data_IF_456778613983
#
_entry.id   IF_456778613983
#
_cell.length_a   1.000
_cell.length_b   1.000
_cell.length_c   1.000
_cell.angle_alpha   90.00
_cell.angle_beta   90.00
_cell.angle_gamma   90.00
#
_symmetry.space_group_name_H-M   'P 1'
#
loop_
_entity.id
_entity.type
_entity.pdbx_description
1 polymer ?
#
# COMPACT_ATOMS: atom_id res chain seq x y z
N UNK A 1 33.27 -48.71 -44.00
CA UNK A 1 33.36 -47.05 -43.48
C UNK A 1 32.07 -47.49 -42.23
N UNK A 2 32.25 -47.82 -41.14
CA UNK A 2 30.62 -47.48 -40.66
C UNK A 2 31.09 -46.69 -38.91
N UNK A 3 30.02 -45.63 -38.31
CA UNK A 3 29.60 -45.53 -37.57
C UNK A 3 30.50 -45.88 -36.05
N UNK A 4 30.69 -45.20 -35.01
CA UNK A 4 30.07 -45.21 -33.67
C UNK A 4 30.11 -43.75 -33.06
N UNK A 5 29.17 -43.28 -32.67
CA UNK A 5 29.61 -42.26 -32.00
C UNK A 5 29.56 -42.86 -30.79
N UNK A 6 30.49 -41.57 -29.69
CA UNK A 6 30.32 -41.88 -28.23
C UNK A 6 30.29 -40.64 -27.66
N UNK A 7 29.22 -40.36 -26.64
CA UNK A 7 28.86 -39.50 -26.10
C UNK A 7 29.22 -39.55 -24.84
N UNK A 8 30.20 -38.73 -24.21
CA UNK A 8 30.28 -38.63 -22.64
C UNK A 8 29.11 -37.86 -22.05
N UNK A 9 28.39 -37.89 -21.59
CA UNK A 9 27.45 -36.76 -20.87
C UNK A 9 28.55 -36.39 -19.46
N UNK A 10 28.63 -35.23 -19.38
CA UNK A 10 29.36 -35.00 -17.88
C UNK A 10 28.43 -34.40 -17.09
N UNK A 11 28.07 -35.08 -16.25
CA UNK A 11 26.79 -34.41 -15.52
C UNK A 11 27.18 -33.18 -14.13
N UNK A 12 26.79 -32.41 -14.94
CA UNK A 12 26.82 -30.46 -14.29
C UNK A 12 26.08 -30.66 -12.64
N UNK A 13 27.01 -31.53 -11.99
CA UNK A 13 26.49 -30.83 -10.48
C UNK A 13 26.33 -29.50 -9.92
N UNK A 14 25.22 -28.65 -10.71
CA UNK A 14 24.63 -27.53 -10.37
C UNK A 14 24.59 -27.75 -8.97
N UNK A 15 25.30 -28.12 -7.37
CA UNK A 15 24.89 -27.96 -6.22
C UNK A 15 24.78 -26.01 -6.43
N UNK A 16 23.50 -25.44 -6.71
CA UNK A 16 23.05 -23.57 -6.89
C UNK A 16 23.13 -23.73 -5.43
N UNK A 17 24.66 -23.00 -4.86
CA UNK A 17 24.97 -22.01 -4.04
C UNK A 17 23.39 -21.00 -3.82
N UNK A 18 22.55 -21.57 -2.80
CA UNK A 18 22.33 -20.48 -2.30
C UNK A 18 23.13 -19.78 -1.72
N UNK A 19 23.74 -18.76 -1.59
CA UNK A 19 24.44 -17.67 -0.74
C UNK A 19 23.51 -17.07 -0.99
N UNK A 20 22.19 -17.17 0.35
CA UNK A 20 21.38 -16.55 0.97
C UNK A 20 22.59 -15.29 1.31
N UNK A 21 22.17 -13.95 0.32
CA UNK A 21 23.30 -13.17 -0.01
C UNK A 21 22.62 -12.27 1.49
N UNK A 22 23.15 -12.40 2.71
CA UNK A 22 23.01 -11.95 4.21
C UNK A 22 23.22 -10.13 3.41
N UNK A 23 22.20 -10.01 2.27
CA UNK A 23 21.90 -8.38 2.95
C UNK A 23 22.49 -7.93 4.22
N UNK A 24 23.56 -7.46 4.46
CA UNK A 24 24.41 -7.03 5.88
C UNK A 24 22.62 -5.93 6.04
N UNK A 25 22.28 -6.68 7.95
CA UNK A 25 21.57 -5.96 8.43
C UNK A 25 22.25 -4.61 9.22
N UNK A 26 21.95 -3.53 9.57
CA UNK A 26 22.33 -2.23 9.81
C UNK A 26 22.23 -3.15 11.58
N UNK A 27 23.70 -2.62 12.39
CA UNK A 27 23.63 -3.23 13.74
C UNK A 27 23.25 -1.99 14.62
N UNK A 28 22.88 -0.72 14.24
CA UNK A 28 22.51 0.19 14.99
C UNK A 28 21.09 0.24 15.17
N UNK A 29 19.92 -0.60 14.63
CA UNK A 29 18.68 -0.27 14.75
C UNK A 29 17.78 -1.01 16.13
N UNK A 30 17.46 -0.40 16.62
CA UNK A 30 16.25 -0.80 17.48
C UNK A 30 15.22 -2.25 17.56
N UNK A 31 14.54 -2.42 17.96
CA UNK A 31 13.81 -3.93 17.57
C UNK A 31 12.56 -3.62 16.65
N UNK A 32 11.68 -2.01 16.99
CA UNK A 32 10.97 -1.54 16.58
C UNK A 32 11.17 -0.87 14.77
N UNK A 33 12.80 -0.34 14.65
CA UNK A 33 13.16 -0.11 13.68
C UNK A 33 13.83 -0.69 12.82
N UNK A 34 13.88 -2.13 13.03
CA UNK A 34 14.43 -3.38 12.24
C UNK A 34 13.68 -3.39 10.80
N UNK A 35 12.16 -3.98 11.03
CA UNK A 35 11.93 -4.06 9.73
C UNK A 35 11.29 -3.01 8.97
N UNK A 36 10.87 -1.69 9.64
CA UNK A 36 10.64 -0.85 8.79
C UNK A 36 11.97 -0.51 7.91
N UNK A 37 13.18 0.04 8.28
CA UNK A 37 13.91 0.52 7.89
C UNK A 37 14.59 -0.83 6.29
N UNK A 38 14.87 -1.69 7.30
CA UNK A 38 15.34 -2.88 6.15
C UNK A 38 14.55 -3.26 5.30
N UNK A 39 13.02 -2.95 5.02
CA UNK A 39 12.47 -3.11 3.87
C UNK A 39 12.31 -1.68 3.42
N UNK A 40 12.57 -0.95 3.75
CA UNK A 40 12.35 0.56 2.90
C UNK A 40 14.31 0.27 1.73
N UNK A 41 15.44 -0.06 3.08
CA UNK A 41 16.53 -0.58 2.13
C UNK A 41 16.26 -1.97 0.87
N UNK A 42 15.33 -2.84 1.47
CA UNK A 42 15.37 -3.29 0.06
C UNK A 42 15.02 -2.59 -1.06
N UNK A 43 14.06 -2.29 -0.53
CA UNK A 43 13.07 -1.34 -2.36
C UNK A 43 14.16 -0.70 -2.58
N UNK A 44 15.48 -0.53 -2.35
CA UNK A 44 16.48 0.71 -2.16
C UNK A 44 15.90 2.19 -2.21
N UNK A 45 15.01 2.60 -1.24
CA UNK A 45 14.37 3.42 -0.77
C UNK A 45 14.98 4.44 0.40
N UNK A 46 15.99 3.41 1.10
CA UNK A 46 16.79 3.99 2.11
C UNK A 46 18.47 3.80 2.12
N UNK A 47 19.33 4.07 2.13
CA UNK A 47 21.01 3.81 2.46
C UNK A 47 21.42 4.21 3.78
N UNK A 48 22.51 2.88 4.00
CA UNK A 48 23.36 3.61 5.44
C UNK A 48 23.62 4.47 4.77
N UNK A 49 24.46 5.30 6.24
CA UNK A 49 25.69 6.25 5.77
C UNK A 49 26.74 5.08 5.36
N UNK A 50 26.81 3.96 6.47
CA UNK A 50 28.02 2.69 5.03
C UNK A 50 27.29 1.53 5.32
N UNK A 51 27.90 0.38 4.83
CA UNK A 51 27.38 -1.08 4.74
C UNK A 51 26.66 -1.26 6.19
N UNK A 52 26.93 -1.08 7.34
CA UNK A 52 26.70 -1.51 8.96
C UNK A 52 25.90 -0.13 9.17
N UNK A 53 25.55 0.74 9.43
CA UNK A 53 25.43 2.05 10.20
C UNK A 53 24.05 2.46 9.23
N UNK A 54 22.98 3.09 9.98
CA UNK A 54 22.39 3.60 9.51
C UNK A 54 21.67 5.06 10.17
N UNK A 55 22.44 5.28 11.18
CA UNK A 55 21.93 5.99 12.33
C UNK A 55 21.14 6.80 12.41
N UNK A 56 19.96 5.95 13.31
CA UNK A 56 18.85 6.16 13.09
C UNK A 56 18.17 7.21 14.17
N UNK A 57 19.35 7.89 15.20
CA UNK A 57 19.00 8.61 16.28
C UNK A 57 19.83 10.24 15.72
N UNK A 58 20.37 10.29 14.56
CA UNK A 58 20.91 11.31 13.90
C UNK A 58 19.29 12.00 13.42
N UNK A 59 19.73 13.46 13.37
CA UNK A 59 18.75 14.30 13.18
C UNK A 59 18.74 13.95 11.38
N UNK A 60 17.33 13.98 10.62
CA UNK A 60 17.49 14.08 9.18
C UNK A 60 17.61 15.36 8.45
N UNK A 61 18.20 15.61 7.39
CA UNK A 61 18.08 17.08 6.97
C UNK A 61 16.77 16.71 5.90
N UNK A 62 15.87 18.28 5.62
CA UNK A 62 14.65 18.57 4.71
C UNK A 62 15.07 17.77 3.49
N UNK A 63 16.43 17.85 2.93
CA UNK A 63 16.55 17.55 1.64
C UNK A 63 16.30 15.89 1.51
N UNK A 64 16.78 15.06 2.92
CA UNK A 64 16.83 13.59 3.17
C UNK A 64 15.49 13.06 3.42
N UNK A 65 14.65 13.90 4.35
CA UNK A 65 12.82 13.52 4.33
C UNK A 65 12.89 13.92 3.35
N UNK A 66 12.49 14.79 1.65
CA UNK A 66 11.98 15.01 0.47
C UNK A 66 12.21 14.16 -0.15
N UNK A 67 13.36 13.77 -0.14
CA UNK A 67 13.94 12.44 -1.25
C UNK A 67 13.42 11.13 -0.66
N UNK A 68 13.37 10.66 0.56
CA UNK A 68 12.57 9.84 1.33
C UNK A 68 11.32 9.58 0.72
N UNK A 69 10.14 10.86 0.75
CA UNK A 69 9.14 10.91 0.34
C UNK A 69 9.05 10.73 -1.29
N UNK A 70 9.54 10.91 -1.84
CA UNK A 70 9.64 11.07 -3.75
C UNK A 70 9.89 9.99 -3.50
N UNK A 71 11.07 9.31 -3.24
CA UNK A 71 11.34 8.02 -3.75
C UNK A 71 10.43 6.70 -3.07
N UNK A 72 9.91 6.94 -1.55
CA UNK A 72 9.07 5.27 -0.84
C UNK A 72 7.76 5.46 -1.64
N UNK A 73 7.05 6.79 -2.01
CA UNK A 73 5.98 6.96 -2.27
C UNK A 73 5.95 6.85 -3.50
N UNK A 74 7.01 7.07 -4.76
CA UNK A 74 7.11 6.81 -6.18
C UNK A 74 6.32 8.18 -6.63
N UNK A 75 6.58 9.47 -6.26
CA UNK A 75 6.17 10.46 -6.51
C UNK A 75 7.04 10.88 -8.12
N UNK A 76 6.30 10.98 -9.09
CA UNK A 76 7.00 11.29 -10.23
C UNK A 76 6.69 12.26 -11.32
N UNK A 77 7.24 12.44 -12.55
CA UNK A 77 6.26 13.61 -13.01
C UNK A 77 6.08 13.03 -14.51
N UNK A 78 6.44 11.71 -14.93
CA UNK A 78 5.88 11.30 -15.96
C UNK A 78 4.76 11.10 -17.14
N UNK A 79 3.72 11.28 -16.36
CA UNK A 79 2.19 12.17 -16.76
C UNK A 79 2.41 13.56 -17.51
N UNK A 80 3.53 14.48 -16.70
CA UNK A 80 3.68 15.78 -16.97
C UNK A 80 4.32 16.24 -18.35
N UNK A 81 3.79 16.74 -18.98
CA UNK A 81 4.97 17.24 -20.15
C UNK A 81 5.15 18.72 -19.69
N UNK A 82 6.19 19.18 -20.32
CA UNK A 82 7.21 20.51 -20.45
C UNK A 82 7.50 21.26 -21.47
N UNK A 83 7.81 22.23 -21.43
CA UNK A 83 8.28 22.84 -22.97
C UNK A 83 9.84 22.86 -22.42
N UNK A 84 9.96 23.27 -21.36
CA UNK A 84 11.76 23.48 -21.02
C UNK A 84 11.47 22.34 -19.39
N UNK A 85 12.20 21.30 -19.47
CA UNK A 85 12.72 21.27 -17.95
C UNK A 85 12.44 21.73 -16.93
N UNK A 86 11.70 21.74 -15.70
CA UNK A 86 11.55 23.19 -14.65
C UNK A 86 12.84 22.22 -13.96
N UNK A 87 13.44 23.64 -13.36
CA UNK A 87 14.38 23.43 -12.51
C UNK A 87 14.11 23.76 -10.89
N UNK A 88 15.12 23.53 -10.16
CA UNK A 88 14.34 23.58 -8.36
C UNK A 88 14.75 25.09 -8.01
N UNK A 89 15.39 25.59 -8.67
CA UNK A 89 15.80 27.66 -8.54
C UNK A 89 14.66 28.13 -9.56
N UNK A 90 13.97 27.16 -10.22
CA UNK A 90 12.27 27.89 -10.39
C UNK A 90 11.37 28.13 -9.24
N UNK A 91 11.28 27.19 -8.12
CA UNK A 91 10.83 27.29 -6.94
C UNK A 91 10.94 27.94 -5.67
N UNK A 92 12.48 27.51 -5.49
CA UNK A 92 13.48 27.33 -4.20
C UNK A 92 14.18 28.32 -4.06
N UNK A 93 14.62 29.25 -3.60
CA UNK A 93 15.87 30.40 -3.24
C UNK A 93 17.40 29.40 -2.98
N UNK A 94 17.23 28.26 -2.14
CA UNK A 94 18.76 27.67 -1.96
C UNK A 94 19.16 26.29 -2.56
N UNK A 95 18.02 26.10 -3.39
CA UNK A 95 18.24 24.44 -3.43
C UNK A 95 18.91 24.69 -5.30
N UNK A 96 20.32 24.47 -5.08
CA UNK A 96 20.63 24.57 -6.09
C UNK A 96 20.78 23.39 -7.41
N UNK A 97 20.51 23.64 -8.58
CA UNK A 97 20.01 22.52 -9.78
C UNK A 97 20.83 21.54 -10.10
N UNK A 98 21.92 21.43 -8.95
CA UNK A 98 23.10 20.22 -9.27
C UNK A 98 23.06 19.22 -8.02
N UNK A 99 22.23 20.11 -6.96
CA UNK A 99 22.01 19.15 -6.05
C UNK A 99 21.48 18.05 -6.47
N UNK A 100 22.33 16.75 -5.44
CA UNK A 100 21.55 15.42 -5.49
C UNK A 100 20.22 15.30 -5.23
N UNK A 101 19.70 16.46 -4.76
CA UNK A 101 17.97 16.26 -3.72
C UNK A 101 17.13 17.36 -4.97
N UNK A 102 17.86 17.87 -5.49
CA UNK A 102 17.37 19.19 -6.82
C UNK A 102 15.89 18.53 -7.53
N UNK A 103 16.15 17.21 -8.29
CA UNK A 103 15.10 16.65 -8.99
C UNK A 103 14.04 16.58 -7.90
N UNK A 104 14.39 15.52 -6.70
CA UNK A 104 13.48 15.50 -5.77
C UNK A 104 12.47 16.52 -5.18
N UNK A 105 13.05 17.69 -5.02
CA UNK A 105 12.32 19.05 -4.61
C UNK A 105 11.55 19.78 -6.05
N UNK A 106 12.01 19.12 -7.30
CA UNK A 106 11.33 19.74 -8.69
C UNK A 106 9.74 18.98 -8.41
N UNK A 107 10.01 17.19 -8.26
CA UNK A 107 9.31 16.37 -8.10
C UNK A 107 8.16 16.25 -7.09
N UNK A 108 8.58 16.79 -5.73
CA UNK A 108 7.96 17.10 -4.56
C UNK A 108 6.52 18.52 -4.75
N UNK A 109 7.67 19.64 -5.12
CA UNK A 109 7.05 20.49 -5.62
C UNK A 109 5.68 20.68 -6.51
N UNK A 110 5.53 19.93 -8.00
CA UNK A 110 4.88 19.65 -9.04
C UNK A 110 3.70 18.23 -8.69
N UNK A 111 4.23 17.81 -7.26
CA UNK A 111 3.00 16.58 -6.62
C UNK A 111 2.39 17.63 -5.58
N UNK A 112 2.38 18.75 -5.23
CA UNK A 112 2.09 19.44 -4.48
C UNK A 112 2.29 19.35 -2.78
N UNK A 113 3.58 19.23 -2.79
CA UNK A 113 4.13 19.01 -1.46
C UNK A 113 4.19 20.33 -0.83
N UNK A 114 4.00 20.84 0.13
CA UNK A 114 4.20 22.42 0.73
C UNK A 114 5.46 22.78 1.26
N UNK A 115 6.20 22.64 0.17
CA UNK A 115 7.59 23.02 0.72
C UNK A 115 7.86 24.68 0.76
N UNK A 116 8.70 25.12 1.60
CA UNK A 116 8.70 26.43 1.54
C UNK A 116 9.75 27.12 0.52
N UNK A 117 9.76 28.02 0.15
CA UNK A 117 10.38 28.81 -1.17
C UNK A 117 11.88 29.09 -0.67
N UNK A 118 11.70 29.51 0.33
CA UNK A 118 13.49 29.92 1.52
C UNK A 118 13.56 28.62 2.47
N UNK A 119 13.34 27.25 1.81
CA UNK A 119 13.41 26.40 2.51
C UNK A 119 15.47 26.22 2.60
N UNK A 120 15.73 25.82 4.17
CA UNK A 120 17.36 25.43 3.86
C UNK A 120 17.28 23.67 3.64
N UNK A 121 17.54 23.37 2.54
CA UNK A 121 17.92 21.81 2.65
C UNK A 121 18.71 20.80 3.01
N UNK A 122 19.80 21.57 3.77
CA UNK A 122 20.79 20.75 4.80
C UNK A 122 20.43 21.08 5.84
N UNK A 123 19.24 22.14 6.36
CA UNK A 123 19.13 22.00 7.71
C UNK A 123 18.24 20.90 8.11
N UNK A 124 17.55 20.81 9.58
CA UNK A 124 16.93 19.78 10.44
C UNK A 124 15.18 19.97 9.62
N UNK A 125 14.47 19.19 9.76
CA UNK A 125 13.13 19.54 9.54
C UNK A 125 12.49 18.99 11.14
N UNK A 126 11.17 19.49 11.65
CA UNK A 126 10.47 19.29 12.76
C UNK A 126 10.17 18.37 12.63
N UNK A 127 8.97 17.39 13.24
CA UNK A 127 7.77 16.43 13.54
C UNK A 127 6.70 16.86 12.57
N UNK A 128 6.07 18.18 13.13
CA UNK A 128 5.34 18.70 12.57
C UNK A 128 5.71 18.93 11.13
N UNK A 129 6.47 19.82 10.77
CA UNK A 129 6.48 19.65 9.25
C UNK A 129 6.69 18.52 7.94
N UNK A 130 7.53 17.53 9.06
CA UNK A 130 7.73 16.19 8.46
C UNK A 130 6.00 15.32 7.94
N UNK A 131 4.99 15.36 9.11
CA UNK A 131 4.23 14.65 9.27
C UNK A 131 2.85 15.67 7.93
N UNK A 132 3.04 17.17 7.94
CA UNK A 132 2.71 17.85 6.53
C UNK A 132 3.35 17.35 5.02
N UNK A 133 4.48 17.21 5.27
CA UNK A 133 4.79 16.98 3.98
C UNK A 133 4.08 15.32 3.44
N UNK A 134 4.24 14.49 4.82
CA UNK A 134 3.68 12.58 4.35
C UNK A 134 2.55 12.52 3.91
N UNK A 135 1.79 13.24 4.75
CA UNK A 135 0.37 13.49 4.47
C UNK A 135 -0.53 14.03 3.14
N UNK A 136 0.64 15.30 2.89
CA UNK A 136 0.43 15.48 1.08
C UNK A 136 0.58 14.44 0.08
N UNK A 137 2.06 13.76 0.58
CA UNK A 137 2.36 12.84 -0.37
C UNK A 137 1.16 11.60 -0.33
N UNK A 138 0.93 11.03 0.96
CA UNK A 138 0.02 10.36 0.76
C UNK A 138 -1.68 10.13 -0.27
N UNK A 139 -1.97 11.98 0.05
CA UNK A 139 -2.90 12.21 -0.58
C UNK A 139 -2.46 12.24 -2.38
N UNK A 140 -1.40 12.46 -2.69
CA UNK A 140 -1.09 11.93 -3.89
C UNK A 140 -1.64 10.82 -5.01
N UNK A 141 -1.38 9.82 -3.96
CA UNK A 141 -1.70 8.59 -4.01
C UNK A 141 -3.05 8.33 -4.11
N UNK A 142 -4.15 8.88 -3.73
CA UNK A 142 -5.96 8.18 -3.46
C UNK A 142 -6.29 9.35 -2.52
N UNK A 143 -8.09 9.25 -2.69
CA UNK A 143 -8.56 9.98 -1.33
C UNK A 143 -8.73 8.26 -0.17
N UNK A 144 -8.08 9.10 0.94
CA UNK A 144 -8.20 8.14 2.13
C UNK A 144 -9.53 8.88 2.70
N UNK A 145 -10.01 7.47 3.74
CA UNK A 145 -11.25 8.27 4.49
C UNK A 145 -10.33 8.47 5.80
N UNK A 146 -10.88 9.70 6.16
CA UNK A 146 -10.51 10.16 7.72
C UNK A 146 -11.95 9.46 8.69
N UNK A 147 -11.93 9.04 9.78
CA UNK A 147 -13.35 8.92 10.48
C UNK A 147 -12.87 10.47 11.24
N UNK A 148 -14.50 11.12 11.26
CA UNK A 148 -14.52 12.83 12.37
C UNK A 148 -13.75 12.42 13.83
N UNK A 149 -12.74 11.86 14.22
CA UNK A 149 -12.53 11.76 15.12
C UNK A 149 -11.35 12.67 15.80
N UNK A 150 -11.60 13.52 16.96
CA UNK A 150 -10.45 14.48 17.25
C UNK A 150 -9.78 13.61 18.28
N UNK A 151 -8.43 13.64 18.12
CA UNK A 151 -7.49 13.61 18.94
C UNK A 151 -6.85 14.01 19.27
N UNK A 152 -7.17 14.29 20.99
CA UNK A 152 -6.62 15.52 22.00
C UNK A 152 -4.70 15.62 22.30
N UNK A 153 -4.00 16.15 21.62
CA UNK A 153 -2.94 15.85 22.40
C UNK A 153 -2.34 16.85 23.44
N UNK A 154 -1.40 16.54 24.22
CA UNK A 154 -1.07 17.06 25.56
C UNK A 154 -0.29 18.43 25.13
N UNK A 155 0.04 18.44 23.84
CA UNK A 155 1.16 19.51 23.60
C UNK A 155 0.21 20.31 22.04
N UNK A 156 -1.14 20.15 22.13
CA UNK A 156 -1.89 20.79 20.85
C UNK A 156 -1.87 22.16 20.90
N UNK A 157 -1.14 23.15 21.69
CA UNK A 157 -0.68 24.35 21.42
C UNK A 157 0.19 24.85 20.94
N UNK A 158 1.38 23.39 20.94
CA UNK A 158 2.96 24.01 20.40
C UNK A 158 2.64 23.53 19.04
N UNK A 159 1.47 22.54 18.39
CA UNK A 159 1.31 22.47 17.03
C UNK A 159 0.66 23.64 16.10
N UNK A 160 1.81 23.81 14.75
CA UNK A 160 1.06 25.13 14.15
C UNK A 160 -0.14 24.94 13.46
N UNK A 161 -1.18 25.90 13.82
CA UNK A 161 -3.03 25.68 13.02
C UNK A 161 -3.17 25.14 11.36
N UNK A 162 -1.82 25.87 11.12
CA UNK A 162 -1.79 25.26 9.50
C UNK A 162 -1.43 23.89 9.12
N UNK A 163 -0.87 22.98 10.16
CA UNK A 163 -0.88 21.85 10.10
C UNK A 163 -0.98 20.62 11.03
N UNK A 164 -2.64 21.55 11.64
CA UNK A 164 -2.96 20.56 12.59
C UNK A 164 -3.62 19.38 12.14
N UNK A 165 -3.97 19.92 10.88
CA UNK A 165 -4.93 18.52 10.51
C UNK A 165 -3.91 17.32 9.75
N UNK A 166 -3.40 17.35 9.52
CA UNK A 166 -2.14 16.64 9.00
C UNK A 166 -1.19 15.61 10.07
N UNK A 167 -1.25 16.81 11.49
CA UNK A 167 -0.78 15.96 12.72
C UNK A 167 -2.32 15.37 13.49
N UNK A 168 -3.54 15.10 12.96
CA UNK A 168 -4.39 14.54 13.67
C UNK A 168 -4.27 13.57 12.63
N UNK A 169 -4.51 13.33 11.30
CA UNK A 169 -4.25 12.33 10.22
C UNK A 169 -3.36 11.15 10.13
N UNK A 170 -2.28 11.95 10.78
CA UNK A 170 -0.75 11.01 11.53
C UNK A 170 -1.13 10.26 12.30
N UNK A 171 -1.89 10.19 13.37
CA UNK A 171 -2.88 9.55 13.83
C UNK A 171 -3.87 8.77 13.81
N UNK A 172 -4.65 8.94 13.09
CA UNK A 172 -5.70 8.73 12.46
C UNK A 172 -5.74 7.58 11.44
N UNK A 173 -4.93 7.94 10.41
CA UNK A 173 -4.44 7.00 9.58
C UNK A 173 -3.50 5.46 10.26
N UNK A 174 -3.23 5.83 12.08
CA UNK A 174 -2.40 5.06 12.45
C UNK A 174 -0.90 4.36 11.97
N UNK A 175 -0.18 5.68 11.70
CA UNK A 175 1.09 6.09 10.79
C UNK A 175 1.88 6.39 11.98
N UNK A 176 1.71 6.76 12.87
CA UNK A 176 1.96 6.67 14.10
C UNK A 176 1.44 6.42 15.69
N UNK A 177 1.98 6.11 16.50
CA UNK A 177 1.58 5.94 17.86
C UNK A 177 2.21 6.97 18.82
N UNK A 178 1.12 7.88 19.47
CA UNK A 178 1.42 8.51 20.97
C UNK A 178 2.05 8.02 21.93
N UNK A 179 3.03 8.30 22.81
CA UNK A 179 3.40 7.78 24.16
C UNK A 179 2.47 7.81 24.67
N UNK A 180 2.66 7.60 26.46
CA UNK A 180 1.89 6.92 26.90
C UNK A 180 1.65 8.91 28.12
N UNK A 181 2.49 9.82 27.55
CA UNK A 181 2.32 11.03 28.00
C UNK A 181 1.06 11.72 27.36
N UNK A 182 0.59 11.29 25.93
CA UNK A 182 -0.40 11.95 24.76
C UNK A 182 0.58 13.05 24.30
N UNK A 183 1.60 13.11 23.71
CA UNK A 183 2.48 14.28 23.17
C UNK A 183 2.69 14.29 21.86
N UNK A 184 3.06 14.82 20.99
CA UNK A 184 3.52 14.76 19.85
C UNK A 184 4.78 15.30 19.00
N UNK A 185 4.87 16.55 20.16
CA UNK A 185 6.28 16.80 19.99
C UNK A 185 6.57 17.65 19.09
N UNK A 186 5.27 18.48 18.66
CA UNK A 186 5.63 19.19 17.00
C UNK A 186 6.71 19.86 16.49
N UNK A 187 7.32 20.26 17.62
CA UNK A 187 8.87 20.84 17.18
C UNK A 187 10.01 20.51 17.73
N UNK A 188 9.95 19.28 17.98
CA UNK A 188 11.18 18.33 18.64
C UNK A 188 11.54 18.16 16.64
N UNK A 189 13.42 18.23 16.51
CA UNK A 189 13.48 17.71 15.10
C UNK A 189 13.58 16.02 14.80
N UNK A 190 13.15 15.93 13.56
CA UNK A 190 12.77 14.14 13.40
C UNK A 190 14.05 13.98 13.66
N UNK A 191 14.46 12.60 13.64
CA UNK A 191 15.17 11.61 13.54
C UNK A 191 15.23 11.01 11.99
N UNK A 192 16.30 10.46 11.73
CA UNK A 192 16.77 9.79 9.94
C UNK A 192 15.48 7.99 10.16
N UNK A 193 15.55 7.94 12.02
CA UNK A 193 15.17 6.52 11.50
C UNK A 193 13.43 7.04 11.98
N UNK A 194 13.27 7.88 12.81
CA UNK A 194 11.68 8.31 12.50
C UNK A 194 11.19 8.25 11.52
N UNK A 195 11.82 9.42 10.53
CA UNK A 195 11.05 9.40 8.92
C UNK A 195 11.26 8.73 8.29
N UNK A 196 11.81 7.26 8.40
CA UNK A 196 11.97 5.66 8.00
C UNK A 196 10.65 5.21 8.35
N UNK A 197 10.68 4.97 9.37
CA UNK A 197 8.97 4.64 10.25
C UNK A 197 8.50 4.97 9.41
N UNK A 198 8.13 6.04 9.65
CA UNK A 198 6.59 7.04 9.38
C UNK A 198 6.56 6.78 7.69
N UNK A 199 7.53 6.53 7.21
CA UNK A 199 7.49 6.70 5.66
C UNK A 199 6.76 4.84 5.45
N UNK A 200 7.69 3.95 6.24
CA UNK A 200 6.89 3.03 6.24
C UNK A 200 5.71 2.55 6.26
N UNK A 201 5.22 3.32 7.14
CA UNK A 201 3.62 3.02 7.64
C UNK A 201 2.77 3.97 6.87
N UNK A 202 3.41 5.05 5.97
CA UNK A 202 2.86 5.45 4.96
C UNK A 202 2.26 4.55 3.86
N UNK A 203 3.54 3.73 3.15
CA UNK A 203 3.51 3.34 1.91
C UNK A 203 2.63 2.01 2.65
N UNK A 204 3.06 1.41 4.01
CA UNK A 204 2.02 -0.32 3.80
C UNK A 204 0.69 0.37 3.93
N UNK A 205 0.05 1.67 4.49
CA UNK A 205 -1.10 2.03 4.15
C UNK A 205 -1.81 2.63 3.29
N UNK A 206 -0.81 3.32 1.92
CA UNK A 206 -1.42 3.16 0.55
C UNK A 206 -1.14 2.02 0.20
N UNK A 207 -0.44 1.17 0.24
CA UNK A 207 -0.70 0.15 -0.72
C UNK A 207 -1.61 -0.76 0.28
N UNK A 208 -2.15 -0.80 1.24
CA UNK A 208 -3.35 -1.59 1.40
C UNK A 208 -4.53 -0.89 1.08
N UNK A 209 -4.94 0.26 0.89
CA UNK A 209 -6.17 0.47 0.13
C UNK A 209 -5.88 0.37 -1.57
N UNK A 210 -4.88 -0.01 -2.10
CA UNK A 210 -4.54 -0.19 -3.36
C UNK A 210 -4.67 -1.34 -3.19
N UNK A 211 -4.43 -2.23 -2.39
CA UNK A 211 -4.64 -3.97 -2.74
C UNK A 211 -6.10 -3.84 -2.06
N UNK A 212 -7.09 -3.20 -1.33
CA UNK A 212 -8.58 -3.09 -1.16
C UNK A 212 -9.25 -2.89 -2.04
N UNK A 213 -8.95 -1.96 -3.26
CA UNK A 213 -9.68 -1.37 -4.06
C UNK A 213 -9.28 -1.80 -5.53
N UNK A 214 -8.59 -2.93 -5.30
CA UNK A 214 -7.95 -3.99 -6.83
C UNK A 214 -9.40 -5.08 -6.22
N UNK A 215 -10.63 -4.75 -7.44
CA UNK A 215 -11.34 -5.78 -7.45
C UNK A 215 -10.73 -7.28 -7.00
N UNK A 216 -11.29 -7.89 -6.34
CA UNK A 216 -11.16 -9.28 -5.81
C UNK A 216 -10.93 -10.32 -7.16
N UNK A 217 -9.44 -10.72 -8.13
CA UNK A 217 -8.99 -11.16 -8.67
C UNK A 217 -10.89 -11.66 -9.59
N UNK A 218 -11.30 -10.98 -10.32
CA UNK A 218 -12.19 -11.82 -11.17
C UNK A 218 -11.85 -13.03 -11.72
N UNK A 219 -12.20 -13.79 -10.70
CA UNK A 219 -12.22 -15.44 -11.12
C UNK A 219 -13.51 -15.12 -11.82
N UNK A 220 -13.85 -15.75 -13.58
CA UNK A 220 -15.00 -16.40 -13.78
C UNK A 220 -15.59 -17.29 -13.38
N UNK A 221 -16.79 -16.78 -12.59
CA UNK A 221 -17.45 -17.37 -11.78
C UNK A 221 -18.71 -17.57 -13.25
N UNK A 222 -18.59 -18.69 -13.45
CA UNK A 222 -19.50 -19.36 -14.47
C UNK A 222 -21.15 -19.07 -13.95
N UNK A 223 -22.12 -18.57 -15.04
CA UNK A 223 -23.35 -18.62 -14.28
C UNK A 223 -23.98 -19.81 -15.26
N UNK A 224 -24.59 -20.45 -14.97
CA UNK A 224 -25.79 -21.39 -15.82
C UNK A 224 -27.10 -21.13 -15.43
N UNK A 225 -27.83 -21.33 -15.73
CA UNK A 225 -29.58 -20.63 -16.31
C UNK A 225 -29.81 -22.55 -16.76
N UNK A 226 -30.88 -22.65 -15.53
CA UNK A 226 -31.79 -23.55 -15.82
C UNK A 226 -33.00 -23.62 -15.49
N UNK A 227 -34.04 -23.99 -16.42
CA UNK A 227 -35.27 -23.51 -16.48
C UNK A 227 -36.21 -24.92 -15.60
N UNK A 228 -36.91 -23.70 -14.34
CA UNK A 228 -37.68 -24.80 -13.38
C UNK A 228 -39.28 -25.08 -14.23
N UNK A 229 -39.82 -23.97 -14.50
CA UNK A 229 -41.21 -23.67 -15.16
C UNK A 229 -41.30 -22.16 -16.00
N UNK A 230 -42.10 -21.97 -16.32
CA UNK A 230 -42.49 -20.87 -17.29
C UNK A 230 -42.65 -20.09 -16.69
N UNK A 231 -42.21 -19.37 -15.33
CA UNK A 231 -42.29 -18.27 -14.50
C UNK A 231 -40.84 -18.17 -13.87
N UNK A 232 -40.37 -19.20 -13.69
CA UNK A 232 -38.85 -19.29 -12.83
C UNK A 232 -37.96 -20.43 -13.34
N UNK A 233 -36.99 -19.78 -13.52
CA UNK A 233 -35.52 -19.96 -13.68
C UNK A 233 -34.55 -20.22 -12.54
N UNK A 234 -33.68 -21.27 -12.29
CA UNK A 234 -32.87 -21.72 -10.94
C UNK A 234 -31.51 -21.23 -11.84
N UNK A 235 -30.66 -20.61 -11.15
CA UNK A 235 -29.66 -19.67 -11.41
C UNK A 235 -28.23 -20.59 -10.46
N UNK A 236 -27.54 -20.73 -11.24
CA UNK A 236 -26.44 -21.44 -10.74
C UNK A 236 -25.14 -20.80 -10.97
N UNK A 237 -24.22 -20.34 -9.99
CA UNK A 237 -22.86 -19.70 -9.57
C UNK A 237 -22.26 -20.85 -9.68
N UNK A 238 -20.97 -20.96 -10.64
CA UNK A 238 -19.59 -22.31 -10.67
C UNK A 238 -18.42 -21.16 -9.94
N UNK A 239 -17.49 -21.52 -9.30
CA UNK A 239 -16.41 -21.01 -8.92
C UNK A 239 -15.19 -22.14 -9.81
N UNK A 240 -15.57 -22.59 -10.70
CA UNK A 240 -15.03 -23.78 -11.38
C UNK A 240 -13.88 -24.69 -9.98
N UNK A 241 -13.61 -25.59 -10.97
CA UNK A 241 -12.98 -26.66 -10.05
C UNK A 241 -11.45 -26.04 -9.08
N UNK A 242 -11.54 -26.34 -8.28
CA UNK A 242 -10.63 -25.79 -7.20
C UNK A 242 -9.59 -26.60 -6.78
N UNK A 243 -8.49 -26.67 -6.42
CA UNK A 243 -7.18 -27.77 -6.51
C UNK A 243 -7.39 -28.46 -4.24
N UNK A 244 -8.34 -27.69 -4.16
CA UNK A 244 -8.60 -28.05 -2.41
C UNK A 244 -9.71 -28.04 -1.93
N UNK A 245 -10.00 -28.26 -0.91
CA UNK A 245 -11.32 -28.15 -0.08
C UNK A 245 -10.89 -26.28 0.62
N UNK A 246 -12.22 -25.66 1.24
CA UNK A 246 -11.87 -24.48 1.98
C UNK A 246 -12.26 -23.29 0.95
N UNK A 247 -12.56 -23.28 -0.53
CA UNK A 247 -12.86 -22.10 -1.49
C UNK A 247 -14.70 -22.26 -1.27
N UNK A 248 -14.97 -21.32 -1.18
CA UNK A 248 -16.44 -20.92 -1.23
C UNK A 248 -16.78 -20.39 -1.89
N UNK A 249 -17.90 -20.02 -2.68
CA UNK A 249 -18.72 -18.82 -3.07
C UNK A 249 -20.12 -18.85 -2.67
N UNK A 250 -20.88 -17.60 -2.42
CA UNK A 250 -22.08 -17.61 -1.66
C UNK A 250 -22.74 -16.15 -2.68
N UNK A 251 -23.94 -16.98 -2.17
CA UNK A 251 -24.72 -15.53 -2.78
C UNK A 251 -25.35 -14.32 -1.71
N UNK A 252 -24.84 -12.95 -2.11
CA UNK A 252 -25.08 -12.02 -0.88
C UNK A 252 -26.07 -11.35 -1.22
N UNK A 253 -26.52 -10.96 -2.50
CA UNK A 253 -27.97 -10.22 -2.84
C UNK A 253 -28.44 -10.31 -4.09
N UNK A 254 -30.00 -10.00 -4.23
CA UNK A 254 -30.17 -10.11 -5.86
C UNK A 254 -30.74 -8.66 -6.04
N UNK A 255 -30.51 -7.99 -7.00
CA UNK A 255 -31.12 -7.12 -7.65
C UNK A 255 -31.78 -7.09 -9.10
N UNK A 256 -33.08 -6.51 -9.29
CA UNK A 256 -33.52 -6.70 -10.14
C UNK A 256 -33.78 -4.55 -10.99
N UNK A 257 -33.21 -4.67 -12.16
CA UNK A 257 -32.79 -3.90 -12.78
C UNK A 257 -33.52 -3.14 -13.83
N UNK A 258 -34.11 -2.24 -14.21
CA UNK A 258 -34.87 -1.84 -15.07
C UNK A 258 -34.71 -2.15 -16.24
N UNK A 259 -33.24 -3.01 -16.93
CA UNK A 259 -33.37 -3.03 -18.37
C UNK A 259 -34.02 -4.67 -18.58
N UNK A 260 -34.17 -5.45 -17.52
CA UNK A 260 -34.46 -6.79 -17.33
C UNK A 260 -33.31 -7.77 -16.59
N UNK A 261 -32.37 -6.81 -16.17
CA UNK A 261 -30.85 -7.85 -15.79
C UNK A 261 -31.88 -8.10 -14.26
N UNK A 262 -31.61 -9.59 -13.61
CA UNK A 262 -31.36 -10.16 -12.09
C UNK A 262 -29.83 -9.63 -12.12
N UNK A 263 -29.31 -8.80 -11.24
CA UNK A 263 -27.89 -9.14 -10.86
C UNK A 263 -27.90 -9.59 -9.57
N UNK A 264 -27.21 -10.93 -9.61
CA UNK A 264 -26.97 -11.85 -8.63
C UNK A 264 -25.39 -11.18 -7.72
N UNK A 265 -25.63 -10.52 -6.81
CA UNK A 265 -24.24 -10.14 -6.22
C UNK A 265 -23.48 -11.34 -5.25
N UNK A 266 -22.50 -11.67 -4.99
CA UNK A 266 -21.80 -13.21 -4.71
C UNK A 266 -20.52 -12.23 -4.22
N UNK A 267 -20.02 -13.49 -2.98
CA UNK A 267 -18.56 -13.35 -2.08
C UNK A 267 -18.26 -14.51 -2.74
N UNK A 268 -16.82 -14.54 -2.32
CA UNK A 268 -16.00 -15.48 -2.76
C UNK A 268 -15.32 -15.83 -1.51
N UNK A 269 -14.50 -17.11 -0.79
CA UNK A 269 -13.65 -17.08 0.34
C UNK A 269 -12.96 -18.58 -0.47
N UNK A 270 -11.47 -17.82 0.41
CA UNK A 270 -10.08 -18.68 0.14
C UNK A 270 -10.08 -19.37 1.37
N UNK A 271 -9.68 -20.82 1.50
CA UNK A 271 -8.70 -21.37 2.18
C UNK A 271 -7.81 -20.36 3.27
N UNK A 272 -7.93 -20.13 4.00
CA UNK A 272 -6.83 -19.60 5.27
C UNK A 272 -5.21 -20.44 5.20
N UNK A 273 -4.46 -19.83 5.15
CA UNK A 273 -2.81 -20.04 5.20
C UNK A 273 -3.23 -21.01 6.60
N UNK A 274 -2.65 -22.18 6.39
CA UNK A 274 -2.60 -23.08 7.27
C UNK A 274 -3.61 -23.70 7.86
N UNK A 275 -4.47 -23.81 6.72
CA UNK A 275 -6.39 -24.63 6.85
C UNK A 275 -6.15 -26.16 6.75
N UNK A 276 -6.32 -26.66 7.91
CA UNK A 276 -6.17 -28.58 7.25
C UNK A 276 -7.62 -28.78 6.41
N UNK A 277 -7.32 -28.54 5.03
CA UNK A 277 -8.16 -28.11 4.24
C UNK A 277 -8.13 -29.70 3.60
N UNK A 278 -8.94 -30.79 2.44
CA UNK A 278 -9.22 -31.63 2.27
C UNK A 278 -8.39 -31.71 0.72
N UNK A 279 -7.44 -32.22 0.57
CA UNK A 279 -6.71 -32.31 -0.54
C UNK A 279 -7.51 -33.09 -1.69
N UNK A 280 -8.54 -32.77 -2.23
CA UNK A 280 -9.49 -33.05 -3.42
C UNK A 280 -9.74 -31.91 -4.36
N UNK A 281 -9.88 -32.14 -5.50
CA UNK A 281 -10.32 -31.50 -6.19
C UNK A 281 -11.70 -31.02 -6.09
N UNK A 282 -12.11 -29.53 -5.59
CA UNK A 282 -13.63 -29.13 -5.56
C UNK A 282 -14.13 -28.33 -6.34
N UNK A 283 -15.76 -28.36 -6.91
CA UNK A 283 -16.53 -27.28 -7.26
C UNK A 283 -17.00 -26.32 -6.35
N UNK A 284 -16.64 -25.21 -5.79
CA UNK A 284 -17.60 -24.33 -5.06
C UNK A 284 -18.85 -24.11 -6.14
N UNK A 285 -20.22 -24.55 -5.53
CA UNK A 285 -21.27 -23.83 -6.11
C UNK A 285 -22.42 -22.78 -5.47
N UNK A 286 -22.85 -21.82 -6.18
CA UNK A 286 -24.21 -21.48 -5.37
C UNK A 286 -25.44 -21.23 -6.16
N UNK A 287 -26.79 -21.28 -5.38
CA UNK A 287 -27.42 -21.05 -6.33
C UNK A 287 -28.58 -20.28 -5.83
N UNK A 288 -29.69 -19.71 -6.92
CA UNK A 288 -30.40 -19.05 -6.70
C UNK A 288 -31.90 -18.97 -7.67
N UNK A 289 -33.00 -18.87 -7.49
CA UNK A 289 -34.20 -18.74 -8.45
C UNK A 289 -34.53 -17.38 -8.52
N UNK A 290 -34.58 -17.29 -10.11
CA UNK A 290 -35.06 -15.52 -10.53
C UNK A 290 -36.22 -15.84 -11.43
N UNK A 291 -37.07 -15.17 -11.70
CA UNK A 291 -38.29 -15.22 -12.42
C UNK A 291 -37.58 -15.00 -13.76
N UNK A 292 -38.10 -15.93 -14.58
CA UNK A 292 -37.91 -15.99 -16.41
C UNK A 292 -37.71 -14.23 -16.98
N UNK A 293 -38.62 -13.78 -16.95
CA UNK A 293 -38.41 -12.62 -17.24
C UNK A 293 -37.26 -11.66 -17.16
N UNK A 294 -36.37 -11.88 -15.84
CA UNK A 294 -35.07 -11.56 -16.36
C UNK A 294 -33.88 -12.33 -16.69
N UNK A 295 -33.20 -11.37 -17.32
CA UNK A 295 -31.74 -12.51 -17.72
C UNK A 295 -30.39 -12.36 -16.34
N UNK A 296 -30.13 -13.12 -15.94
CA UNK A 296 -29.49 -13.10 -14.81
C UNK A 296 -28.39 -12.75 -15.03
N UNK A 297 -27.14 -12.32 -14.14
CA UNK A 297 -26.01 -11.40 -14.45
C UNK A 297 -25.36 -11.70 -12.86
N UNK A 298 -24.23 -12.22 -12.89
CA UNK A 298 -23.09 -12.14 -11.41
C UNK A 298 -22.32 -11.04 -11.54
N UNK A 299 -22.58 -10.71 -10.49
CA UNK A 299 -21.34 -9.43 -10.61
C UNK A 299 -20.41 -9.68 -8.55
N UNK A 300 -18.93 -9.52 -8.37
CA UNK A 300 -18.48 -9.99 -7.32
C UNK A 300 -19.30 -8.95 -6.21
N UNK A 301 -19.75 -8.90 -4.84
CA UNK A 301 -19.49 -7.96 -3.97
C UNK A 301 -18.44 -6.86 -4.26
N UNK A 302 -19.03 -5.22 -3.98
CA UNK A 302 -18.18 -4.35 -3.97
C UNK A 302 -17.29 -4.66 -2.78
N UNK A 303 -15.96 -4.52 -2.48
CA UNK A 303 -15.26 -4.94 -0.96
C UNK A 303 -16.07 -3.31 -0.50
N UNK A 304 -16.78 -3.74 0.72
CA UNK A 304 -17.55 -3.37 1.39
C UNK A 304 -16.09 -2.91 2.35
N UNK A 305 -15.79 -1.56 2.70
CA UNK A 305 -14.73 -0.88 3.49
C UNK A 305 -15.66 -1.60 4.81
N UNK A 306 -14.85 -2.46 5.62
CA UNK A 306 -15.54 -3.06 7.09
C UNK A 306 -15.34 -1.86 7.84
N UNK A 307 -16.43 -1.19 7.91
CA UNK A 307 -16.13 -0.41 8.87
C UNK A 307 -15.84 -1.05 10.21
N UNK A 308 -15.16 -0.91 11.05
CA UNK A 308 -15.19 -2.06 12.28
C UNK A 308 -16.28 -2.30 13.19
N UNK A 309 -16.89 -2.96 13.38
CA UNK A 309 -17.83 -2.79 14.58
C UNK A 309 -17.64 -2.66 15.98
N UNK A 310 -18.34 -1.50 16.50
CA UNK A 310 -17.99 -0.95 17.57
C UNK A 310 -18.17 -2.34 18.94
N UNK A 311 -17.49 -2.85 19.50
CA UNK A 311 -17.44 -3.17 20.71
C UNK A 311 -18.51 -2.73 21.58
N UNK A 312 -19.74 -2.61 21.81
CA UNK A 312 -20.88 -2.07 22.88
C UNK A 312 -20.18 -2.20 24.14
N UNK A 313 -20.05 -1.25 24.72
CA UNK A 313 -19.71 -0.49 26.39
C UNK A 313 -19.20 -1.41 27.19
#
# INVERSE_FOLDING_TARGET
MMKKTVALLSVAALFGSLAASSALAFNDLSADQKEPIMALKQRGIVSGVDGEHFVPTGQASYAQTVHMLVKGLNLNMDTMRFIKKPEASDYYTNVPNNAWYAESFVIAQLNGLPIPKDVDPNGTITREQYADLLIHAIDTKGMYPVIEMFVAFADQDDIDPKVSSSVQRMVLHKLITLGEDTKFYPKRELTRGEAAVWLHSAIKFVESYANAQKPAPQEDVKVTVEKVNDDVNKVVLSRGEKPTGGYGIAISSIRFEADGRAVITYTLTDPKPDSMNTQAITEPTAETYVSSKYKPVAEPAAATSVSPAIPKS
#
